data_IF_417958144639
#
_entry.id   IF_417958144639
#
_cell.length_a   1.000
_cell.length_b   1.000
_cell.length_c   1.000
_cell.angle_alpha   90.00
_cell.angle_beta   90.00
_cell.angle_gamma   90.00
#
_symmetry.space_group_name_H-M   'P 1'
#
loop_
_entity.id
_entity.type
_entity.pdbx_description
1 polymer ?
#
# COMPACT_ATOMS: atom_id res chain seq x y z
N UNK A 1 11.54 17.98 10.19
CA UNK A 1 12.09 17.93 8.95
C UNK A 1 12.54 16.94 8.95
N UNK A 2 12.01 15.39 8.46
CA UNK A 2 12.91 14.27 8.59
C UNK A 2 13.91 14.09 7.38
N UNK A 3 14.94 13.52 7.58
CA UNK A 3 16.44 13.72 6.78
C UNK A 3 15.70 12.63 5.49
N UNK A 4 15.96 13.23 4.31
CA UNK A 4 15.45 11.92 3.61
C UNK A 4 16.79 11.06 3.17
N UNK A 5 16.35 9.88 3.20
CA UNK A 5 17.40 8.63 2.86
C UNK A 5 18.15 9.01 1.86
N UNK A 6 19.93 8.92 2.59
CA UNK A 6 20.69 9.15 1.62
C UNK A 6 21.45 7.46 2.11
N UNK A 7 20.89 6.96 0.94
CA UNK A 7 21.50 5.55 0.52
C UNK A 7 22.70 4.82 -0.70
N UNK A 8 23.68 4.16 -0.41
CA UNK A 8 24.17 4.20 -1.28
C UNK A 8 23.82 2.93 -2.68
N UNK A 9 24.26 3.30 -3.69
CA UNK A 9 23.88 2.79 -5.55
C UNK A 9 23.97 0.96 -4.88
N UNK A 10 25.18 0.32 -4.38
CA UNK A 10 24.61 -0.69 -4.05
C UNK A 10 23.35 -1.62 -3.41
N UNK A 11 23.14 -0.27 -2.27
CA UNK A 11 21.89 -0.77 -1.71
C UNK A 11 20.97 -1.11 -2.36
N UNK A 12 20.44 -0.24 -3.90
CA UNK A 12 19.47 -0.64 -4.72
C UNK A 12 19.40 -1.24 -5.59
N UNK A 13 20.34 -2.38 -6.32
CA UNK A 13 20.92 -3.18 -7.25
C UNK A 13 20.63 -4.75 -6.61
N UNK A 14 19.49 -4.86 -5.87
CA UNK A 14 19.25 -6.22 -5.46
C UNK A 14 18.35 -6.83 -6.37
N UNK A 15 18.69 -8.46 -5.98
CA UNK A 15 17.85 -8.80 -6.80
C UNK A 15 17.34 -10.32 -5.92
N UNK A 16 17.79 -10.41 -4.58
CA UNK A 16 17.64 -11.34 -3.82
C UNK A 16 15.93 -11.08 -2.74
N UNK A 17 15.40 -9.78 -3.49
CA UNK A 17 13.90 -9.70 -2.60
C UNK A 17 13.29 -10.95 -2.43
N UNK A 18 13.45 -11.77 -3.08
CA UNK A 18 12.43 -13.22 -2.80
C UNK A 18 13.02 -14.13 -1.78
N UNK A 19 14.30 -13.72 -1.18
CA UNK A 19 14.93 -14.36 0.06
C UNK A 19 14.91 -13.27 1.32
N UNK A 20 14.50 -12.09 1.22
CA UNK A 20 13.96 -11.69 2.01
C UNK A 20 12.63 -12.03 2.94
N UNK A 21 12.64 -12.51 3.54
CA UNK A 21 11.35 -12.95 4.46
C UNK A 21 10.81 -11.66 5.43
N UNK A 22 9.29 -11.06 4.79
CA UNK A 22 8.99 -9.66 5.13
C UNK A 22 8.87 -9.72 6.85
N UNK A 23 9.17 -11.26 7.46
CA UNK A 23 8.92 -11.10 9.23
C UNK A 23 10.88 -11.39 9.92
N UNK A 24 11.82 -10.90 9.23
CA UNK A 24 13.08 -11.31 9.95
C UNK A 24 14.38 -10.38 10.27
N UNK A 25 15.30 -10.87 10.81
CA UNK A 25 16.10 -10.13 10.71
C UNK A 25 17.90 -10.83 9.90
N UNK A 26 17.35 -11.98 8.81
CA UNK A 26 18.64 -12.77 8.50
C UNK A 26 17.62 -13.60 7.87
N UNK A 27 18.47 -14.56 7.07
CA UNK A 27 17.70 -15.69 5.94
C UNK A 27 16.83 -17.13 6.73
N UNK A 28 15.61 -17.13 5.48
CA UNK A 28 14.95 -18.61 5.82
C UNK A 28 15.51 -19.02 5.02
N UNK A 29 15.89 -20.68 5.44
CA UNK A 29 15.90 -21.58 4.90
C UNK A 29 14.17 -22.48 5.14
N UNK A 30 13.78 -22.62 3.88
CA UNK A 30 12.67 -23.45 3.61
C UNK A 30 11.56 -24.04 4.24
N UNK A 31 10.70 -22.62 3.85
CA UNK A 31 9.13 -23.18 3.46
C UNK A 31 8.68 -23.52 2.07
N UNK A 32 7.90 -24.33 1.79
CA UNK A 32 7.62 -24.56 0.23
C UNK A 32 6.82 -23.87 -0.21
N UNK A 33 5.89 -23.12 0.21
CA UNK A 33 4.75 -22.75 -0.11
C UNK A 33 4.04 -20.97 0.66
N UNK A 34 4.94 -20.97 1.34
CA UNK A 34 4.85 -19.36 1.91
C UNK A 34 3.82 -18.95 2.85
N UNK A 35 3.88 -17.80 3.32
CA UNK A 35 2.53 -17.11 3.95
C UNK A 35 1.60 -16.54 3.16
N UNK A 36 0.59 -16.29 3.42
CA UNK A 36 -0.65 -15.52 2.53
C UNK A 36 -0.28 -13.78 3.37
N UNK A 37 0.33 -12.91 2.57
CA UNK A 37 0.27 -11.56 2.67
C UNK A 37 -1.29 -10.80 3.03
N UNK A 38 -2.68 -11.12 2.52
CA UNK A 38 -3.49 -11.15 3.13
C UNK A 38 -3.76 -11.97 4.20
N UNK A 39 -4.42 -11.62 5.70
CA UNK A 39 -4.56 -12.48 6.68
C UNK A 39 -5.57 -13.85 6.21
N UNK A 40 -5.11 -14.98 6.98
CA UNK A 40 -6.20 -15.58 6.67
C UNK A 40 -7.56 -15.41 6.84
N UNK A 41 -8.20 -15.23 8.02
CA UNK A 41 -8.97 -14.80 8.57
C UNK A 41 -9.90 -13.70 8.03
N UNK A 42 -9.53 -12.61 7.08
CA UNK A 42 -9.69 -11.72 6.21
C UNK A 42 -10.68 -12.69 4.94
N UNK A 43 -9.18 -13.43 4.24
CA UNK A 43 -9.82 -14.02 3.00
C UNK A 43 -11.15 -15.02 3.23
N UNK A 44 -11.08 -15.85 4.74
CA UNK A 44 -12.00 -16.33 5.19
C UNK A 44 -13.84 -16.02 4.95
N UNK A 45 -13.58 -15.07 5.96
CA UNK A 45 -14.69 -14.48 6.90
C UNK A 45 -15.34 -13.21 5.42
N UNK A 46 -14.78 -12.84 4.27
CA UNK A 46 -14.74 -12.10 3.46
C UNK A 46 -14.87 -13.20 1.97
N UNK A 47 -14.80 -14.28 1.70
CA UNK A 47 -14.61 -15.24 0.90
C UNK A 47 -14.26 -14.73 0.02
N UNK A 48 -13.09 -14.34 -0.19
CA UNK A 48 -11.94 -13.40 -0.66
C UNK A 48 -11.28 -14.57 -1.97
N UNK A 49 -11.45 -15.97 -1.89
CA UNK A 49 -10.45 -16.44 -2.44
C UNK A 49 -10.65 -17.02 -4.15
N UNK A 50 -11.51 -16.33 -4.41
CA UNK A 50 -12.00 -15.65 -6.38
C UNK A 50 -11.61 -14.78 -6.35
N UNK A 51 -10.93 -13.73 -5.52
CA UNK A 51 -11.36 -12.33 -5.74
C UNK A 51 -9.52 -11.56 -6.40
N UNK A 52 -10.05 -10.88 -7.58
CA UNK A 52 -8.97 -10.78 -8.04
C UNK A 52 -7.88 -9.33 -7.79
N UNK A 53 -6.74 -8.86 -7.29
CA UNK A 53 -6.34 -7.31 -7.06
C UNK A 53 -5.94 -7.15 -8.51
N UNK A 54 -5.78 -5.55 -8.41
CA UNK A 54 -5.25 -4.81 -9.70
C UNK A 54 -3.60 -4.86 -9.13
N UNK A 55 -2.64 -5.29 -10.11
CA UNK A 55 -1.73 -4.87 -9.52
C UNK A 55 -0.61 -3.78 -10.15
N UNK A 56 -1.53 -2.68 -9.85
CA UNK A 56 -0.75 -1.30 -10.51
C UNK A 56 -0.35 -0.97 -12.19
N UNK A 57 -0.79 -2.11 -12.60
CA UNK A 57 -0.92 -1.88 -14.66
C UNK A 57 -2.16 -2.47 -14.93
N UNK A 58 -2.20 -1.70 -16.33
CA UNK A 58 -4.07 -1.99 -16.73
C UNK A 58 -4.33 -3.72 -17.36
N UNK A 59 -5.03 -4.16 -16.33
CA UNK A 59 -5.43 -5.59 -16.59
C UNK A 59 -4.60 -6.26 -15.85
N UNK A 60 -3.74 -5.82 -15.47
CA UNK A 60 -2.89 -7.04 -14.61
C UNK A 60 -4.00 -7.05 -13.53
N UNK A 61 -4.31 -8.32 -13.45
CA UNK A 61 -5.05 -9.08 -12.15
C UNK A 61 -4.16 -10.06 -12.17
N UNK A 62 -4.02 -10.15 -10.47
CA UNK A 62 -3.87 -11.27 -9.63
C UNK A 62 -4.88 -11.74 -8.67
N UNK A 63 -5.34 -13.07 -8.63
CA UNK A 63 -5.64 -14.21 -8.06
C UNK A 63 -5.25 -14.06 -6.17
N UNK A 64 -6.22 -13.40 -5.56
CA UNK A 64 -5.02 -13.16 -3.87
C UNK A 64 -4.70 -14.41 -3.72
N UNK A 65 -5.45 -15.33 -4.02
CA UNK A 65 -4.35 -17.21 -3.04
C UNK A 65 -2.88 -16.76 -3.84
N UNK A 66 -2.02 -15.99 -5.12
CA UNK A 66 -0.99 -15.89 -5.44
C UNK A 66 -0.28 -15.28 -4.19
N UNK A 67 -0.58 -14.24 -3.73
CA UNK A 67 -0.04 -13.64 -2.76
C UNK A 67 0.28 -14.17 -1.33
N UNK A 68 1.96 -14.81 -1.80
CA UNK A 68 2.18 -15.50 -0.67
C UNK A 68 3.72 -15.44 -1.01
N UNK A 69 4.66 -14.95 0.05
CA UNK A 69 5.83 -14.72 0.96
C UNK A 69 5.99 -15.50 1.88
N UNK A 70 7.87 -14.97 1.42
CA UNK A 70 8.60 -16.39 2.95
C UNK A 70 8.17 -15.91 3.88
N UNK A 71 8.18 -16.25 5.20
CA UNK A 71 7.76 -15.79 6.20
C UNK A 71 8.33 -16.83 7.42
N UNK A 72 9.25 -16.60 8.42
CA UNK A 72 9.54 -16.77 9.87
C UNK A 72 8.31 -17.55 10.97
N UNK A 73 8.22 -18.36 11.35
CA UNK A 73 7.15 -19.03 11.74
C UNK A 73 6.90 -18.10 13.18
N UNK A 74 7.46 -17.89 13.98
CA UNK A 74 8.10 -17.15 15.47
C UNK A 74 7.30 -15.87 15.07
N UNK A 75 8.16 -15.30 14.22
CA UNK A 75 7.68 -13.55 13.83
C UNK A 75 6.62 -13.82 13.37
N UNK A 76 6.25 -14.78 12.60
CA UNK A 76 4.63 -14.71 12.18
C UNK A 76 3.20 -14.93 13.32
N UNK A 77 4.36 -16.03 13.96
CA UNK A 77 3.39 -16.34 15.21
C UNK A 77 2.86 -14.87 15.78
N UNK A 78 3.96 -14.06 16.22
CA UNK A 78 3.69 -12.52 16.75
C UNK A 78 3.20 -11.77 16.15
N UNK A 79 3.04 -11.81 14.59
CA UNK A 79 2.41 -10.71 14.06
C UNK A 79 1.04 -11.38 13.97
N UNK A 80 0.65 -12.32 14.29
CA UNK A 80 -0.55 -13.35 14.13
C UNK A 80 -1.58 -12.69 15.12
N UNK A 81 -1.16 -12.60 16.64
CA UNK A 81 -1.71 -11.56 17.63
C UNK A 81 -2.23 -9.92 17.55
N UNK A 82 -1.42 -9.67 16.47
CA UNK A 82 -1.68 -8.32 15.85
C UNK A 82 -2.97 -8.76 15.15
N UNK A 83 -2.84 -9.43 13.70
CA UNK A 83 -3.85 -10.02 13.12
C UNK A 83 -5.19 -10.13 13.73
N UNK A 84 -5.30 -10.42 14.66
CA UNK A 84 -6.26 -11.03 15.81
C UNK A 84 -6.84 -9.86 17.02
N UNK A 85 -5.84 -9.32 17.34
CA UNK A 85 -6.95 -8.07 17.22
C UNK A 85 -7.15 -6.86 16.64
N UNK A 86 -6.46 -7.17 15.29
CA UNK A 86 -7.38 -5.93 14.57
C UNK A 86 -8.82 -6.35 13.98
N UNK A 87 -9.04 -8.16 14.02
CA UNK A 87 -9.83 -8.64 13.72
C UNK A 87 -11.47 -8.31 14.54
N UNK A 88 -10.61 -8.35 15.64
CA UNK A 88 -11.30 -8.08 17.29
C UNK A 88 -11.73 -6.45 17.45
N UNK A 89 -11.21 -5.64 16.38
CA UNK A 89 -11.22 -4.08 16.46
C UNK A 89 -10.81 -4.09 18.21
N UNK A 90 -9.56 -4.67 18.21
CA UNK A 90 -8.88 -4.28 20.21
C UNK A 90 -7.87 -3.67 19.77
N UNK A 91 -7.47 -2.75 18.67
CA UNK A 91 -6.00 -2.70 18.47
C UNK A 91 -6.22 -1.06 18.53
N UNK A 92 -4.91 -0.26 18.62
CA UNK A 92 -4.72 0.99 18.40
C UNK A 92 -4.52 1.39 16.60
N UNK A 93 -4.62 2.73 16.15
CA UNK A 93 -4.62 3.26 14.87
C UNK A 93 -2.91 3.15 14.52
N UNK A 94 -1.82 3.00 15.48
CA UNK A 94 -0.38 2.29 15.09
C UNK A 94 -0.28 0.88 14.77
N UNK A 95 -1.03 0.06 15.52
CA UNK A 95 -1.33 -1.76 15.23
C UNK A 95 -1.69 -1.58 13.99
N UNK A 96 -2.77 -0.83 13.79
CA UNK A 96 -3.94 -0.78 12.21
C UNK A 96 -2.55 -0.92 11.52
N UNK A 97 -1.65 0.65 11.36
CA UNK A 97 -1.10 0.72 10.64
C UNK A 97 -0.03 -0.19 9.93
N UNK A 98 0.76 -0.97 11.13
CA UNK A 98 1.69 -1.71 11.18
C UNK A 98 1.08 -3.36 10.09
N UNK A 99 -0.14 -3.35 10.47
CA UNK A 99 -0.96 -4.16 10.27
C UNK A 99 -1.43 -3.90 8.28
N UNK A 100 -1.45 -3.13 7.80
CA UNK A 100 -1.77 -2.35 6.62
C UNK A 100 -0.30 -2.71 6.31
N UNK A 101 0.30 -1.59 6.69
CA UNK A 101 2.28 -1.93 6.60
C UNK A 101 2.57 -3.61 5.73
N UNK A 102 2.03 -4.41 6.83
CA UNK A 102 2.76 -5.36 6.23
C UNK A 102 1.67 -6.43 4.87
N UNK A 103 0.97 -5.66 4.55
CA UNK A 103 0.00 -6.13 3.69
C UNK A 103 0.46 -5.69 1.85
N UNK A 104 0.89 -3.86 2.57
CA UNK A 104 1.39 -3.36 1.36
C UNK A 104 2.68 -3.83 0.75
N UNK A 105 3.27 -3.98 1.72
CA UNK A 105 4.85 -4.93 1.28
C UNK A 105 5.21 -6.01 0.85
N UNK A 106 4.20 -6.73 1.45
CA UNK A 106 4.13 -8.18 0.55
C UNK A 106 3.57 -8.09 -0.63
N UNK A 107 2.54 -6.95 -1.12
CA UNK A 107 1.70 -7.20 -1.91
C UNK A 107 2.56 -6.21 -3.53
N UNK A 108 3.72 -5.48 -2.78
CA UNK A 108 4.37 -4.77 -3.60
C UNK A 108 5.45 -5.54 -3.80
N UNK A 109 6.17 -6.82 -3.06
CA UNK A 109 6.95 -7.94 -3.50
C UNK A 109 5.91 -8.94 -4.20
N UNK A 110 4.94 -9.51 -4.30
CA UNK A 110 4.14 -9.42 -5.36
C UNK A 110 4.44 -9.29 -6.81
N UNK A 111 4.09 -7.96 -7.00
CA UNK A 111 4.16 -7.26 -7.97
C UNK A 111 5.36 -7.33 -8.10
N UNK A 112 6.36 -7.48 -7.89
CA UNK A 112 7.88 -7.13 -7.96
C UNK A 112 8.19 -8.73 -8.86
N UNK A 113 7.51 -9.73 -8.04
CA UNK A 113 7.98 -11.42 -8.44
C UNK A 113 6.86 -11.52 -10.10
N UNK A 114 6.06 -10.88 -10.33
CA UNK A 114 5.15 -11.56 -11.27
C UNK A 114 5.77 -10.58 -12.37
N UNK A 115 6.26 -9.22 -12.07
CA UNK A 115 6.87 -8.27 -13.45
C UNK A 115 7.85 -9.17 -13.78
N UNK A 116 8.80 -9.75 -13.14
CA UNK A 116 9.97 -10.49 -13.52
C UNK A 116 9.80 -11.55 -14.35
N UNK A 117 8.15 -12.14 -14.33
CA UNK A 117 7.77 -13.18 -15.46
C UNK A 117 6.54 -12.61 -16.78
N UNK A 118 8.26 -12.06 -17.19
CA UNK A 118 7.57 -11.72 -18.57
C UNK A 118 6.97 -12.62 -19.59
N UNK A 119 6.70 -13.43 -19.00
CA UNK A 119 6.12 -14.76 -19.79
C UNK A 119 4.57 -14.99 -19.40
N UNK A 120 4.41 -14.50 -18.38
CA UNK A 120 2.98 -14.48 -17.62
C UNK A 120 2.20 -13.30 -18.58
N UNK A 121 1.03 -14.03 -19.17
CA UNK A 121 0.70 -12.68 -19.35
C UNK A 121 -0.64 -11.61 -19.37
N UNK A 122 -0.35 -11.89 -17.56
CA UNK A 122 -0.68 -10.91 -16.61
C UNK A 122 0.00 -10.04 -15.74
N UNK A 123 1.34 -10.46 -16.23
CA UNK A 123 2.35 -9.74 -15.81
C UNK A 123 2.10 -8.12 -15.24
N UNK A 124 2.72 -7.65 -14.45
CA UNK A 124 1.90 -6.18 -14.12
C UNK A 124 3.55 -5.62 -14.45
N UNK A 125 3.22 -3.96 -14.80
CA UNK A 125 4.80 -3.44 -15.18
C UNK A 125 5.66 -3.47 -14.30
N UNK A 126 6.71 -3.69 -14.67
CA UNK A 126 8.36 -3.01 -14.02
C UNK A 126 8.17 -2.35 -13.43
N UNK A 127 8.46 -1.67 -11.76
CA UNK A 127 8.58 -0.52 -11.10
C UNK A 127 9.82 -0.25 -10.74
N UNK A 128 10.09 1.39 -9.69
CA UNK A 128 11.42 1.77 -9.63
C UNK A 128 12.15 0.60 -8.17
N UNK A 129 12.61 -0.78 -8.36
CA UNK A 129 12.89 -1.03 -7.00
C UNK A 129 13.46 -0.92 -5.56
N UNK A 130 14.00 0.30 -5.90
CA UNK A 130 14.28 1.04 -4.66
C UNK A 130 13.74 1.23 -3.75
N UNK A 131 12.15 1.53 -4.42
CA UNK A 131 10.87 1.48 -3.73
C UNK A 131 10.00 0.17 -2.94
N UNK A 132 10.77 -0.59 -3.23
CA UNK A 132 11.12 -2.21 -2.46
C UNK A 132 11.83 -2.45 -1.57
N UNK A 133 12.80 -2.03 -1.83
CA UNK A 133 14.16 -1.98 -0.62
C UNK A 133 13.45 -0.90 0.41
N UNK A 134 12.77 0.36 0.28
CA UNK A 134 12.55 1.23 1.27
C UNK A 134 11.44 0.59 2.25
N UNK A 135 10.46 0.14 1.50
CA UNK A 135 9.05 -0.83 1.83
C UNK A 135 9.98 -1.96 2.80
N UNK A 136 10.18 -2.93 2.55
CA UNK A 136 10.85 -3.87 2.84
C UNK A 136 11.68 -3.48 4.62
N UNK A 137 12.55 -2.38 4.46
CA UNK A 137 13.48 -1.91 5.47
C UNK A 137 12.24 -1.06 6.42
N UNK A 138 11.96 -0.35 6.32
CA UNK A 138 10.69 0.30 6.81
C UNK A 138 9.71 -0.85 7.75
N UNK A 139 9.63 -1.63 7.15
CA UNK A 139 8.18 -2.30 7.59
C UNK A 139 9.15 -3.28 9.22
N UNK A 140 10.01 -3.79 8.25
CA UNK A 140 11.34 -4.64 9.42
C UNK A 140 11.55 -3.64 10.62
N UNK A 141 11.99 -2.79 10.43
CA UNK A 141 12.32 -1.71 11.25
C UNK A 141 11.07 -1.91 12.59
N UNK A 142 9.85 -1.21 12.13
CA UNK A 142 8.64 -1.01 12.93
C UNK A 142 8.15 -2.24 13.59
N UNK A 143 7.93 -3.39 12.56
CA UNK A 143 7.66 -5.33 13.01
C UNK A 143 8.60 -5.25 14.24
N UNK A 144 10.28 -5.18 13.80
CA UNK A 144 11.10 -5.27 15.38
C UNK A 144 10.95 -4.28 16.49
N UNK A 145 10.12 -3.16 16.64
CA UNK A 145 9.50 -2.44 17.52
C UNK A 145 9.13 -3.33 18.36
N UNK A 146 7.41 -3.31 17.51
CA UNK A 146 6.31 -3.93 17.76
C UNK A 146 6.86 -5.19 18.78
N UNK A 147 7.63 -6.15 18.12
CA UNK A 147 8.36 -7.60 18.31
C UNK A 147 8.86 -7.34 19.62
N UNK A 148 9.51 -6.15 20.29
CA UNK A 148 10.35 -5.96 21.53
C UNK A 148 9.21 -5.24 22.29
N UNK A 149 7.90 -5.55 22.19
CA UNK A 149 6.91 -4.41 22.58
C UNK A 149 7.46 -2.98 22.54
N UNK A 150 8.13 -2.50 22.01
CA UNK A 150 8.16 -0.89 22.01
C UNK A 150 7.07 -0.37 21.23
N UNK A 151 7.26 1.21 21.73
CA UNK A 151 5.50 1.79 20.87
C UNK A 151 6.53 1.72 19.45
N UNK A 152 5.37 1.48 18.30
CA UNK A 152 5.40 1.23 16.86
C UNK A 152 5.50 2.98 16.31
N UNK A 153 6.69 3.20 15.66
CA UNK A 153 6.18 4.33 15.27
C UNK A 153 5.31 4.40 13.57
N UNK A 154 4.65 5.47 13.94
CA UNK A 154 3.51 5.14 12.72
C UNK A 154 4.18 6.69 11.91
N UNK A 155 5.48 6.11 10.65
CA UNK A 155 6.11 6.64 10.23
C UNK A 155 4.73 7.39 9.01
N UNK A 156 3.60 7.76 9.07
CA UNK A 156 2.44 7.88 8.12
C UNK A 156 1.13 7.82 8.81
N UNK A 157 0.41 8.25 7.75
CA UNK A 157 -1.59 8.16 8.19
C UNK A 157 -2.17 7.54 8.52
N UNK A 158 -2.78 6.79 9.06
CA UNK A 158 -4.01 6.01 9.32
C UNK A 158 -5.73 6.43 9.66
N UNK A 159 -6.52 6.58 8.53
CA UNK A 159 -8.18 6.74 8.89
C UNK A 159 -8.77 6.00 8.98
N UNK A 160 -9.83 5.97 9.95
CA UNK A 160 -10.68 5.39 10.21
C UNK A 160 -12.12 5.84 9.64
N UNK A 161 -12.60 5.24 8.41
CA UNK A 161 -14.04 6.02 7.57
C UNK A 161 -15.12 5.10 7.79
N UNK A 162 -16.43 5.50 8.22
CA UNK A 162 -17.40 5.05 8.09
C UNK A 162 -17.62 4.58 6.76
N UNK A 163 -18.13 3.10 6.52
CA UNK A 163 -18.80 3.06 5.05
C UNK A 163 -19.90 1.89 4.90
N UNK A 164 -20.27 1.85 3.44
CA UNK A 164 -21.07 0.95 3.40
C UNK A 164 -20.92 -0.20 1.67
N UNK A 165 -19.65 0.10 2.10
CA UNK A 165 -18.75 -1.08 1.09
C UNK A 165 -18.65 -2.44 1.82
N UNK A 166 -18.71 -3.12 0.90
CA UNK A 166 -18.83 -4.45 1.37
C UNK A 166 -17.54 -5.10 2.38
N UNK A 167 -17.56 -6.13 3.32
CA UNK A 167 -16.19 -6.00 3.95
C UNK A 167 -15.46 -6.91 3.21
N UNK A 168 -14.33 -6.70 3.06
CA UNK A 168 -13.43 -7.32 2.21
C UNK A 168 -12.89 -6.35 0.78
N UNK A 169 -13.45 -5.61 1.17
CA UNK A 169 -12.75 -4.56 -0.15
C UNK A 169 -10.81 -4.19 0.20
N UNK A 170 -10.48 -4.55 -0.75
CA UNK A 170 -8.92 -3.97 -0.74
C UNK A 170 -8.56 -2.62 -2.02
N UNK A 171 -7.97 -1.96 -1.75
CA UNK A 171 -7.69 -1.05 -2.62
C UNK A 171 -6.01 -0.86 -2.04
N UNK A 172 -5.04 -1.12 -3.32
CA UNK A 172 -3.53 -0.80 -2.74
C UNK A 172 -2.71 0.04 -3.84
N UNK A 173 -2.00 0.81 -3.39
CA UNK A 173 -1.45 1.42 -4.31
C UNK A 173 0.13 1.98 -4.15
N UNK A 174 1.23 2.42 -4.80
CA UNK A 174 2.28 2.19 -4.19
C UNK A 174 3.54 2.96 -5.74
N UNK A 175 4.68 3.13 -5.17
CA UNK A 175 5.37 3.95 -6.21
C UNK A 175 6.35 5.02 -5.68
N UNK A 176 7.15 5.57 -6.15
CA UNK A 176 8.00 6.28 -6.13
C UNK A 176 8.45 7.19 -7.17
N UNK A 177 8.69 8.84 -6.67
CA UNK A 177 8.56 10.05 -7.54
C UNK A 177 10.24 10.25 -7.48
N UNK A 178 10.74 9.85 -8.78
CA UNK A 178 12.63 10.36 -9.22
C UNK A 178 12.71 11.60 -9.27
N UNK A 179 13.53 12.17 -8.83
CA UNK A 179 14.41 13.62 -9.51
C UNK A 179 15.67 13.00 -9.80
N UNK A 180 16.52 13.00 -11.27
CA UNK A 180 17.58 12.96 -11.45
C UNK A 180 18.23 13.98 -11.02
N UNK A 181 19.22 14.24 -10.14
CA UNK A 181 20.66 15.24 -9.72
C UNK A 181 21.76 15.05 -10.15
N UNK A 182 22.94 15.52 -10.58
CA UNK A 182 24.07 15.52 -11.09
C UNK A 182 24.85 14.24 -10.76
N UNK A 183 24.66 13.88 -9.44
CA UNK A 183 25.72 13.50 -8.37
C UNK A 183 24.30 12.21 -8.03
N UNK A 184 23.33 12.07 -7.45
CA UNK A 184 22.91 11.00 -6.83
C UNK A 184 21.36 11.21 -7.46
N UNK A 185 20.47 10.95 -7.97
CA UNK A 185 19.01 10.21 -7.89
C UNK A 185 18.37 10.64 -6.26
N UNK A 186 17.26 11.78 -5.93
CA UNK A 186 16.15 11.57 -4.97
C UNK A 186 15.30 10.97 -5.24
N UNK A 187 15.40 10.00 -4.31
CA UNK A 187 13.70 8.90 -4.23
C UNK A 187 12.81 10.03 -3.44
N UNK A 188 11.51 9.93 -3.57
CA UNK A 188 10.30 9.98 -2.67
C UNK A 188 9.19 8.94 -3.01
N UNK A 189 9.18 7.93 -1.79
CA UNK A 189 8.53 6.64 -1.79
C UNK A 189 7.64 7.61 -1.34
N UNK A 190 5.84 6.74 -1.99
CA UNK A 190 4.54 6.60 -1.75
C UNK A 190 4.08 5.63 -1.73
N UNK A 191 2.88 5.58 -0.91
CA UNK A 191 1.76 4.20 -0.77
C UNK A 191 0.87 4.58 -0.21
N UNK A 192 -0.01 3.81 -0.44
CA UNK A 192 -1.76 4.01 0.41
C UNK A 192 -2.24 2.43 0.03
N UNK A 193 -2.62 1.65 1.31
CA UNK A 193 -3.53 0.85 0.86
C UNK A 193 -5.19 1.01 2.27
N UNK A 194 -5.79 0.23 2.01
CA UNK A 194 -7.88 0.63 1.78
C UNK A 194 -8.14 -0.65 2.08
N UNK A 195 -8.67 -1.25 3.41
CA UNK A 195 -9.80 -2.06 3.35
C UNK A 195 -10.63 -2.03 4.58
N UNK A 196 -11.81 -2.32 3.55
CA UNK A 196 -13.23 -2.68 4.44
C UNK A 196 -13.12 -3.71 5.58
N UNK A 197 -13.50 -3.40 7.02
CA UNK A 197 -13.44 -4.03 7.76
C UNK A 197 -14.79 -4.06 9.19
N UNK A 198 -15.58 -5.11 9.30
CA UNK A 198 -16.45 -4.37 10.39
C UNK A 198 -17.46 -2.83 9.69
N UNK A 199 -17.98 -2.50 8.77
CA UNK A 199 -18.36 -1.53 7.95
C UNK A 199 -17.76 0.09 8.62
N UNK A 200 -16.29 -0.46 8.67
CA UNK A 200 -15.35 0.88 8.35
C UNK A 200 -14.29 0.39 7.10
N UNK A 201 -13.96 1.38 7.08
CA UNK A 201 -12.59 1.64 5.67
C UNK A 201 -11.39 1.99 6.55
N UNK A 202 -10.64 1.67 7.08
CA UNK A 202 -9.01 1.79 7.35
C UNK A 202 -8.41 2.18 6.23
N UNK A 203 -7.72 3.49 5.72
CA UNK A 203 -7.01 3.51 5.38
C UNK A 203 -5.66 4.12 5.93
N UNK A 204 -4.53 3.39 5.37
CA UNK A 204 -3.10 3.63 5.60
C UNK A 204 -2.56 4.48 4.19
N UNK A 205 -1.63 5.32 4.73
CA UNK A 205 -0.86 6.00 3.86
C UNK A 205 0.74 6.22 4.11
N UNK A 206 1.39 5.63 3.64
CA UNK A 206 2.92 5.42 3.84
C UNK A 206 3.65 6.52 3.78
N UNK A 207 4.88 7.00 4.20
CA UNK A 207 5.76 8.00 3.93
C UNK A 207 5.20 9.54 4.58
N UNK A 208 3.99 9.48 5.10
CA UNK A 208 3.58 10.95 5.84
C UNK A 208 4.19 10.92 7.42
N UNK A 209 5.13 11.48 7.52
CA UNK A 209 6.08 11.68 8.91
C UNK A 209 5.18 12.75 9.39
N UNK A 210 4.73 13.88 8.86
CA UNK A 210 3.79 15.10 9.87
C UNK A 210 2.69 14.39 10.10
N UNK A 211 2.13 13.29 9.28
CA UNK A 211 0.48 12.84 9.22
C UNK A 211 -0.62 13.89 8.51
N UNK A 212 0.34 14.79 7.63
CA UNK A 212 -1.03 15.92 6.78
C UNK A 212 -2.21 15.12 6.37
N UNK A 213 -2.07 14.03 6.02
CA UNK A 213 -3.16 13.04 5.66
C UNK A 213 -4.12 12.34 6.20
N UNK A 214 -4.08 12.70 7.56
CA UNK A 214 -5.06 12.80 8.33
C UNK A 214 -6.01 13.96 8.88
N UNK A 215 -4.93 14.92 9.17
CA UNK A 215 -6.13 16.62 8.82
C UNK A 215 -6.58 16.63 7.22
N UNK A 216 -6.73 15.71 6.38
CA UNK A 216 -6.96 16.06 5.11
C UNK A 216 -8.63 16.30 4.62
N UNK A 217 -8.95 16.83 3.62
CA UNK A 217 -10.05 17.22 3.50
C UNK A 217 -11.21 16.01 3.07
N UNK A 218 -10.81 14.88 3.22
CA UNK A 218 -11.45 13.92 2.56
C UNK A 218 -12.24 13.44 3.83
N UNK A 219 -11.42 13.24 5.30
CA UNK A 219 -11.86 13.40 6.50
C UNK A 219 -13.54 14.20 6.76
N UNK A 220 -13.96 15.68 6.25
CA UNK A 220 -14.70 16.57 6.28
C UNK A 220 -15.69 16.19 5.11
N UNK A 221 -15.29 15.69 3.75
CA UNK A 221 -15.91 16.11 2.38
C UNK A 221 -16.83 14.21 2.43
N UNK A 222 -15.65 13.43 3.48
CA UNK A 222 -16.30 11.83 3.40
C UNK A 222 -17.99 11.92 3.68
N UNK A 223 -18.69 12.83 4.81
CA UNK A 223 -20.11 12.60 4.99
C UNK A 223 -20.98 13.97 3.85
N UNK A 224 -20.08 15.11 3.59
CA UNK A 224 -20.81 15.14 2.43
C UNK A 224 -20.53 14.75 0.73
N UNK A 225 -19.80 14.46 0.75
CA UNK A 225 -20.12 13.32 -0.44
C UNK A 225 -21.35 11.73 -0.04
N UNK A 226 -21.65 11.71 0.72
CA UNK A 226 -21.96 10.66 1.46
C UNK A 226 -21.94 9.01 0.81
N UNK A 227 -20.44 9.44 1.13
CA UNK A 227 -19.60 7.95 1.11
C UNK A 227 -19.54 7.05 2.15
N UNK A 228 -19.70 7.56 3.59
CA UNK A 228 -20.59 6.52 4.61
C UNK A 228 -21.34 5.70 4.39
N UNK A 229 -22.76 6.64 3.58
CA UNK A 229 -23.48 5.30 3.21
C UNK A 229 -23.75 5.14 1.64
N UNK A 230 -22.61 5.21 0.40
CA UNK A 230 -22.15 4.37 -0.66
C UNK A 230 -21.83 3.07 -0.50
N UNK A 231 -22.49 2.30 -1.20
CA UNK A 231 -21.97 1.24 -1.30
C UNK A 231 -21.07 0.45 -2.58
N UNK A 232 -20.80 1.87 -3.76
CA UNK A 232 -20.37 1.83 -5.27
C UNK A 232 -18.70 1.55 -3.99
N UNK A 233 -17.63 0.64 -4.21
CA UNK A 233 -16.22 0.76 -4.18
C UNK A 233 -15.87 1.65 -4.96
N UNK A 234 -15.91 1.90 -6.49
CA UNK A 234 -15.34 2.70 -7.63
C UNK A 234 -15.72 3.76 -7.03
N UNK A 235 -16.82 4.52 -6.70
CA UNK A 235 -17.01 6.15 -5.92
C UNK A 235 -15.72 5.98 -5.30
N UNK A 236 -15.85 4.98 -3.86
CA UNK A 236 -14.76 5.31 -2.96
C UNK A 236 -13.52 5.23 -3.45
N UNK A 237 -13.27 4.39 -4.07
CA UNK A 237 -12.02 4.83 -4.98
C UNK A 237 -11.62 6.01 -5.92
N UNK A 238 -12.47 6.35 -6.28
CA UNK A 238 -12.29 7.82 -6.61
C UNK A 238 -11.73 8.98 -5.88
N UNK A 239 -13.06 9.13 -4.98
CA UNK A 239 -12.31 10.16 -3.56
C UNK A 239 -11.20 9.59 -2.98
N UNK A 240 -10.65 8.37 -2.82
CA UNK A 240 -9.33 8.15 -1.89
C UNK A 240 -8.38 8.52 -3.49
N UNK A 241 -8.45 8.50 -4.54
CA UNK A 241 -7.75 9.08 -5.49
C UNK A 241 -7.48 10.38 -5.86
N UNK A 242 -8.69 11.11 -5.65
CA UNK A 242 -8.70 12.49 -5.84
C UNK A 242 -7.81 13.15 -4.96
N UNK A 243 -8.00 12.73 -3.57
CA UNK A 243 -7.55 13.31 -2.50
C UNK A 243 -6.06 12.75 -2.02
N UNK A 244 -5.53 11.58 -2.42
CA UNK A 244 -4.16 10.97 -2.56
C UNK A 244 -3.31 11.99 -3.42
N UNK A 245 -3.97 12.48 -4.17
CA UNK A 245 -3.05 13.00 -5.48
C UNK A 245 -2.88 14.31 -4.93
N UNK A 246 -3.85 14.98 -4.23
CA UNK A 246 -3.83 16.35 -3.94
C UNK A 246 -2.38 16.36 -2.75
N UNK A 247 -2.52 15.31 -1.92
CA UNK A 247 -1.48 14.95 -0.84
C UNK A 247 0.10 14.87 -1.56
N UNK A 248 -0.01 13.71 -2.76
CA UNK A 248 0.90 13.73 -3.56
C UNK A 248 1.56 14.76 -3.57
N UNK A 249 0.66 15.53 -4.50
CA UNK A 249 1.50 16.59 -5.53
C UNK A 249 2.18 17.43 -4.78
N UNK A 250 1.16 18.08 -3.19
CA UNK A 250 2.35 18.74 -2.83
C UNK A 250 2.76 18.53 -2.20
N UNK A 251 3.23 16.94 -1.57
CA UNK A 251 4.28 16.77 -1.05
C UNK A 251 5.54 16.73 -2.06
N UNK A 252 5.45 16.40 -3.31
CA UNK A 252 6.33 16.45 -4.21
C UNK A 252 6.83 17.69 -4.26
N UNK A 253 5.47 18.51 -4.82
CA UNK A 253 6.35 19.90 -4.72
C UNK A 253 6.96 20.68 -3.74
N UNK A 254 7.02 20.56 -2.26
CA UNK A 254 7.72 20.85 -1.11
C UNK A 254 9.23 20.02 -1.29
N UNK A 255 9.19 18.71 -1.36
CA UNK A 255 10.46 17.92 -1.37
C UNK A 255 10.97 17.69 -2.94
N UNK A 256 10.87 17.82 -4.14
CA UNK A 256 11.53 18.36 -5.04
C UNK A 256 11.79 19.78 -5.87
N UNK A 257 11.25 20.60 -5.31
CA UNK A 257 10.98 21.91 -5.84
C UNK A 257 10.31 22.03 -6.97
N UNK A 258 9.41 21.40 -7.69
CA UNK A 258 8.47 20.97 -8.78
C UNK A 258 7.23 21.63 -8.27
N UNK A 259 7.24 22.80 -8.86
CA UNK A 259 6.05 23.84 -9.14
C UNK A 259 5.34 23.38 -10.70
N UNK A 260 3.85 23.32 -10.31
CA UNK A 260 3.12 23.52 -11.27
C UNK A 260 2.60 22.70 -12.31
N UNK A 261 2.81 21.56 -12.40
CA UNK A 261 2.92 20.66 -14.02
C UNK A 261 2.70 19.22 -13.32
N UNK A 262 1.75 18.75 -13.95
CA UNK A 262 1.76 17.09 -13.76
C UNK A 262 0.37 16.47 -12.66
N UNK A 263 -0.11 17.56 -12.26
CA UNK A 263 -1.38 16.96 -11.27
C UNK A 263 -2.03 15.85 -11.88
N UNK A 264 -2.63 15.76 -13.30
CA UNK A 264 -3.47 14.83 -14.02
C UNK A 264 -2.95 13.65 -14.25
N UNK A 265 -1.94 13.67 -14.58
CA UNK A 265 -0.56 12.32 -14.88
C UNK A 265 -0.81 11.65 -13.47
N UNK A 266 -0.57 12.60 -12.42
CA UNK A 266 -0.24 12.14 -10.91
C UNK A 266 -1.40 10.70 -10.11
N UNK A 267 -2.67 12.25 -10.81
CA UNK A 267 -3.80 11.43 -10.32
C UNK A 267 -4.65 10.31 -11.97
N UNK A 268 -4.07 10.47 -12.59
CA UNK A 268 -4.23 9.26 -13.71
C UNK A 268 -4.06 8.16 -13.22
N UNK A 269 -2.93 8.29 -13.14
CA UNK A 269 -1.65 6.78 -12.16
C UNK A 269 -1.97 6.61 -11.23
N UNK A 270 -2.61 7.44 -9.95
CA UNK A 270 -3.05 6.44 -9.07
C UNK A 270 -4.73 6.22 -9.15
N UNK A 271 -5.54 7.00 -10.18
CA UNK A 271 -7.18 6.21 -10.04
C UNK A 271 -6.55 4.91 -10.64
N UNK A 272 -5.80 4.73 -11.07
CA UNK A 272 -5.43 3.69 -12.48
C UNK A 272 -4.72 2.03 -11.48
N UNK A 273 -4.45 2.62 -10.39
CA UNK A 273 -3.28 1.48 -9.36
C UNK A 273 -4.83 1.02 -8.16
N UNK A 274 -5.86 1.83 -8.66
CA UNK A 274 -7.12 1.82 -7.44
C UNK A 274 -8.64 1.34 -8.67
N UNK A 275 -7.94 0.62 -9.88
CA UNK A 275 -9.07 0.19 -10.33
C UNK A 275 -9.78 1.08 -11.35
N UNK A 276 -10.01 2.54 -11.14
CA UNK A 276 -10.41 3.70 -11.89
C UNK A 276 -10.15 4.35 -12.92
N UNK A 277 -10.83 4.82 -13.96
CA UNK A 277 -10.46 6.12 -14.80
C UNK A 277 -11.00 7.36 -14.42
N UNK A 278 -9.60 8.52 -14.41
CA UNK A 278 -10.72 9.50 -14.24
C UNK A 278 -10.35 10.45 -14.86
N UNK A 279 -11.49 11.39 -15.54
CA UNK A 279 -10.75 12.32 -16.19
C UNK A 279 -10.53 13.65 -15.14
N UNK A 280 -9.46 14.24 -15.64
CA UNK A 280 -8.99 15.19 -14.34
C UNK A 280 -9.58 16.49 -14.05
N UNK A 281 -10.36 16.82 -16.25
CA UNK A 281 -10.68 18.18 -15.87
C UNK A 281 -12.39 18.46 -15.01
N UNK A 282 -12.81 16.71 -15.49
CA UNK A 282 -14.24 16.88 -15.08
C UNK A 282 -14.60 15.92 -13.53
N UNK A 283 -13.52 15.30 -12.95
CA UNK A 283 -13.73 14.19 -11.92
C UNK A 283 -14.67 13.40 -12.04
N UNK A 284 -15.11 12.99 -13.20
CA UNK A 284 -16.17 11.91 -13.58
C UNK A 284 -15.25 10.58 -13.73
N UNK A 285 -15.47 9.53 -13.14
CA UNK A 285 -14.59 8.12 -13.24
C UNK A 285 -15.68 7.22 -13.97
N UNK A 286 -15.22 5.78 -14.43
CA UNK A 286 -15.48 4.93 -14.57
C UNK A 286 -14.91 3.90 -14.18
N UNK A 287 -15.51 2.62 -13.43
CA UNK A 287 -14.71 1.76 -12.90
C UNK A 287 -13.46 1.12 -14.49
N UNK A 288 -12.58 0.88 -14.27
CA UNK A 288 -12.22 0.20 -15.48
C UNK A 288 -12.57 -1.59 -15.45
N UNK A 289 -13.02 -2.13 -17.38
CA UNK A 289 -13.49 -2.97 -17.50
C UNK A 289 -12.06 -3.80 -16.58
N UNK A 290 -12.86 -4.96 -16.45
CA UNK A 290 -11.69 -5.85 -15.68
C UNK A 290 -11.72 -7.12 -17.15
N UNK A 291 -10.91 -7.21 -17.66
CA UNK A 291 -10.85 -8.20 -19.10
C UNK A 291 -10.87 -9.65 -18.58
#
# INVERSE_FOLDING_TARGET
MASIPVMRRATFEREDFDEMCLFTGAPVKRTKQGEHVIPRWLIDDYELNCRRIEMGWPGSLADIKQFRTRADPTANGVFGDLENRVKLGETSLDHVHLWQKKISVGMTLCHWRMARNKHHPLAPGDFDTRHLVFALEDFRSDFRKFSNRQPVPRNGSTLVLPTSVPGGWLAHMFGSVTSSGEVHDTLMPFGMIAVTHQNKLLVSVFYDPEREFESSRLVKEWKELKLDECSSAPRVAAALAVTYSEFLFKARAEALGTEGEGFDAVLKGIGYQLGVDIDPTTNKYQPRRTA
#
